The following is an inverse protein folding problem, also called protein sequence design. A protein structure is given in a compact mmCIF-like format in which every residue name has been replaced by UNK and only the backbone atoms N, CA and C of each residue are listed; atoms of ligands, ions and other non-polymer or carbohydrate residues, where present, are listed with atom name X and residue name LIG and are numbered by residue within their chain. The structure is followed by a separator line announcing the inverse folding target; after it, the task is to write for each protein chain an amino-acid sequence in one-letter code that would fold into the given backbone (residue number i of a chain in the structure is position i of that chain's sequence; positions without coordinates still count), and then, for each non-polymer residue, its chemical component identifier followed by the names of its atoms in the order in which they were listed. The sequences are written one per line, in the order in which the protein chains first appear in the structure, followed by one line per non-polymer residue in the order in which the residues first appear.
data_IF_343099673389
#
_entry.id   IF_343099673389
#
_cell.length_a   1.000
_cell.length_b   1.000
_cell.length_c   1.000
_cell.angle_alpha   90.00
_cell.angle_beta   90.00
_cell.angle_gamma   90.00
#
_symmetry.space_group_name_H-M   'P 1'
#
loop_
_entity.id
_entity.type
_entity.pdbx_description
1 polymer ?
#
# COMPACT_ATOMS: atom_id res chain seq x y z
N UNK A 1 36.90 45.05 -38.55
CA UNK A 1 36.65 45.11 -37.37
C UNK A 1 35.32 44.82 -37.45
N UNK A 2 34.72 43.80 -37.20
CA UNK A 2 34.01 43.36 -35.72
C UNK A 2 33.17 43.49 -35.87
N UNK A 3 31.69 42.58 -35.33
CA UNK A 3 31.85 41.25 -34.77
C UNK A 3 30.49 40.74 -34.69
N UNK A 4 30.17 39.29 -35.37
CA UNK A 4 28.53 39.46 -35.23
C UNK A 4 28.01 39.18 -33.78
N UNK A 5 26.91 39.49 -33.58
CA UNK A 5 25.78 39.96 -32.52
C UNK A 5 24.99 38.29 -32.30
N UNK A 6 26.26 36.83 -31.97
CA UNK A 6 25.34 36.44 -31.75
C UNK A 6 23.73 36.26 -31.14
N UNK A 7 22.68 35.39 -31.80
CA UNK A 7 21.71 34.48 -30.78
C UNK A 7 22.22 34.05 -30.04
N UNK A 8 21.59 34.76 -28.60
CA UNK A 8 21.82 33.77 -27.33
C UNK A 8 20.48 33.04 -27.73
N UNK A 9 20.16 31.51 -27.66
CA UNK A 9 19.10 30.94 -26.96
C UNK A 9 19.00 31.23 -25.61
N UNK A 10 18.30 32.22 -24.84
CA UNK A 10 17.33 31.65 -23.76
C UNK A 10 16.79 30.52 -23.21
N UNK A 11 17.70 29.61 -23.55
CA UNK A 11 17.33 28.05 -22.64
C UNK A 11 16.65 28.56 -21.76
N UNK A 12 15.47 28.58 -21.36
CA UNK A 12 15.22 28.30 -19.41
C UNK A 12 15.47 27.15 -19.43
N UNK A 13 16.32 26.85 -18.19
CA UNK A 13 16.64 25.76 -17.65
C UNK A 13 15.40 24.89 -18.02
N UNK A 14 14.83 23.42 -18.39
CA UNK A 14 14.04 22.14 -18.20
C UNK A 14 14.42 22.33 -17.01
N UNK A 15 13.40 22.08 -16.10
CA UNK A 15 13.49 21.42 -14.64
C UNK A 15 13.95 20.15 -14.77
N UNK A 16 15.13 19.87 -14.42
CA UNK A 16 15.84 18.57 -14.28
C UNK A 16 14.48 17.65 -13.95
N UNK A 17 13.29 17.10 -14.88
CA UNK A 17 12.42 16.22 -14.52
C UNK A 17 12.84 15.30 -14.01
N UNK A 18 12.01 15.41 -12.82
CA UNK A 18 11.54 14.12 -12.19
C UNK A 18 11.42 13.22 -12.49
N UNK A 19 12.47 11.68 -12.78
CA UNK A 19 12.33 10.52 -13.11
C UNK A 19 11.16 9.63 -12.74
N UNK A 20 10.09 9.81 -13.72
CA UNK A 20 8.42 8.60 -13.38
C UNK A 20 8.83 7.72 -12.76
N UNK A 21 9.01 6.86 -12.31
CA UNK A 21 8.82 5.18 -12.77
C UNK A 21 7.43 4.63 -12.31
N UNK A 22 6.65 3.30 -12.65
CA UNK A 22 6.02 2.27 -12.32
C UNK A 22 6.28 1.29 -12.25
N UNK A 23 6.24 0.64 -11.35
CA UNK A 23 6.37 -0.69 -10.38
C UNK A 23 5.31 -1.92 -10.15
N UNK A 24 5.00 -2.80 -10.80
CA UNK A 24 3.82 -3.36 -10.27
C UNK A 24 4.60 -4.84 -9.14
N UNK A 25 3.83 -4.88 -7.93
CA UNK A 25 4.29 -5.78 -6.99
C UNK A 25 3.35 -7.09 -6.61
N UNK A 26 3.81 -8.15 -6.60
CA UNK A 26 3.38 -9.08 -5.92
C UNK A 26 3.74 -9.15 -4.68
N UNK A 27 2.73 -9.07 -3.54
CA UNK A 27 3.15 -9.66 -2.28
C UNK A 27 2.69 -10.86 -2.08
N UNK A 28 3.21 -11.54 -1.20
CA UNK A 28 3.12 -13.10 -0.75
C UNK A 28 2.97 -12.94 0.58
N UNK A 29 1.92 -14.13 0.86
CA UNK A 29 1.90 -14.15 2.52
C UNK A 29 0.75 -13.58 3.50
N UNK A 30 0.67 -13.46 4.18
CA UNK A 30 -0.19 -13.49 5.35
C UNK A 30 -0.84 -11.63 5.51
N UNK A 31 -1.36 -11.59 4.19
CA UNK A 31 -1.84 -10.21 3.78
C UNK A 31 -2.92 -9.62 3.29
N UNK A 32 -4.38 -10.66 4.27
CA UNK A 32 -5.35 -11.01 3.97
C UNK A 32 -6.06 -11.03 5.46
N UNK A 33 -7.11 -9.71 5.51
CA UNK A 33 -7.69 -9.68 6.74
C UNK A 33 -7.00 -9.37 7.73
N UNK A 34 -5.80 -8.78 7.43
CA UNK A 34 -4.63 -8.16 8.38
C UNK A 34 -4.93 -7.02 8.57
N UNK A 35 -5.60 -5.75 7.33
CA UNK A 35 -5.26 -4.50 7.44
C UNK A 35 -4.18 -3.70 6.24
N UNK A 36 -3.73 -4.53 5.73
CA UNK A 36 -2.80 -4.67 4.88
C UNK A 36 -3.15 -3.88 3.27
N UNK A 37 -4.33 -3.78 3.09
CA UNK A 37 -5.17 -2.89 1.47
C UNK A 37 -5.33 -1.30 2.23
N UNK A 38 -5.72 -1.02 3.22
CA UNK A 38 -5.88 0.14 3.92
C UNK A 38 -4.20 0.70 4.31
N UNK A 39 -3.13 -0.21 4.87
CA UNK A 39 -1.65 0.20 5.00
C UNK A 39 -1.21 0.46 3.75
N UNK A 40 -1.57 -0.25 2.89
CA UNK A 40 -0.53 0.65 1.73
C UNK A 40 -1.11 1.58 0.83
N UNK A 41 -2.47 1.84 1.09
CA UNK A 41 -3.18 3.02 0.36
C UNK A 41 -2.84 4.10 1.04
N UNK A 42 -2.72 4.39 2.64
CA UNK A 42 -2.18 5.05 3.44
C UNK A 42 -0.51 5.75 2.91
N UNK A 43 -0.22 4.86 2.99
CA UNK A 43 1.61 4.78 2.51
C UNK A 43 2.17 5.23 1.19
N UNK A 44 1.24 4.93 0.26
CA UNK A 44 1.19 5.42 -0.85
C UNK A 44 0.46 6.61 -1.25
N UNK A 45 -0.57 7.35 -0.56
CA UNK A 45 -1.20 8.47 -0.97
C UNK A 45 0.05 9.63 0.37
N UNK A 46 0.88 9.09 1.41
CA UNK A 46 1.74 10.03 2.22
C UNK A 46 2.83 9.92 1.41
N UNK A 47 3.21 9.10 0.29
CA UNK A 47 4.51 9.52 -0.47
C UNK A 47 4.29 9.93 -1.58
N UNK A 48 3.03 10.10 -1.79
CA UNK A 48 2.23 10.78 -3.36
C UNK A 48 2.24 10.51 -4.35
N UNK A 49 2.60 8.65 -4.23
CA UNK A 49 2.36 7.89 -5.35
C UNK A 49 1.09 7.56 -5.84
N UNK A 50 1.02 7.53 -7.25
CA UNK A 50 -0.28 6.65 -7.75
C UNK A 50 -0.99 5.41 -7.98
N UNK A 51 -1.69 4.38 -8.49
CA UNK A 51 -2.10 3.24 -8.77
C UNK A 51 -3.16 2.64 -8.28
N UNK A 52 -2.78 1.65 -7.76
CA UNK A 52 -3.93 0.91 -6.46
C UNK A 52 -3.21 -0.72 -5.85
N UNK A 53 -4.19 -1.00 -5.20
CA UNK A 53 -3.95 -2.19 -4.60
C UNK A 53 -4.97 -2.81 -4.22
N UNK A 54 -4.59 -4.16 -4.70
CA UNK A 54 -6.11 -5.25 -4.68
C UNK A 54 -5.46 -6.25 -4.04
N UNK A 55 -6.05 -7.10 -3.76
CA UNK A 55 -6.25 -8.56 -2.79
C UNK A 55 -6.66 -9.55 -3.65
N UNK A 56 -6.20 -10.92 -4.13
CA UNK A 56 -6.05 -12.22 -4.90
C UNK A 56 -6.28 -13.05 -4.23
N UNK A 57 -6.17 -14.53 -4.81
CA UNK A 57 -6.16 -15.84 -4.00
C UNK A 57 -4.65 -15.81 -3.40
N UNK A 58 -3.72 -15.31 -4.43
CA UNK A 58 -2.21 -15.71 -4.01
C UNK A 58 -1.31 -14.72 -3.08
N UNK A 59 -2.15 -13.35 -2.23
CA UNK A 59 -1.72 -12.15 -1.62
C UNK A 59 -2.52 -10.92 -1.98
N UNK A 60 -1.59 -10.32 -2.00
CA UNK A 60 -2.05 -8.67 -2.62
C UNK A 60 -1.09 -8.33 -3.99
N UNK A 61 -1.58 -7.41 -4.80
CA UNK A 61 -1.18 -6.86 -6.14
C UNK A 61 -1.24 -5.04 -6.10
N UNK A 62 -0.18 -4.72 -5.74
CA UNK A 62 -0.35 -3.23 -6.04
C UNK A 62 0.67 -2.65 -7.10
N UNK A 63 0.35 -1.31 -7.38
CA UNK A 63 1.18 -0.74 -8.68
C UNK A 63 1.30 0.43 -7.57
N UNK A 64 2.61 0.97 -7.61
CA UNK A 64 2.79 2.46 -7.86
C UNK A 64 3.50 3.08 -8.81
N UNK A 65 2.74 4.31 -9.24
CA UNK A 65 3.74 5.44 -10.01
C UNK A 65 4.14 6.48 -9.21
N UNK A 66 5.11 7.11 -9.73
CA UNK A 66 5.53 8.15 -8.95
C UNK A 66 7.22 8.66 -9.56
N UNK A 67 7.68 9.33 -8.60
CA UNK A 67 8.90 9.96 -8.47
C UNK A 67 9.76 8.40 -8.23
N UNK A 68 10.69 8.21 -9.01
CA UNK A 68 11.97 7.02 -8.53
C UNK A 68 11.85 6.99 -6.94
N UNK A 69 12.90 7.87 -6.46
CA UNK A 69 13.19 8.11 -4.96
C UNK A 69 11.70 7.75 -4.14
N UNK A 70 10.76 8.16 -4.63
CA UNK A 70 9.65 7.80 -3.97
C UNK A 70 8.70 6.53 -3.73
N UNK A 71 9.34 5.57 -4.99
CA UNK A 71 9.01 4.30 -5.20
C UNK A 71 9.85 3.77 -4.42
N UNK A 72 11.58 3.99 -4.51
CA UNK A 72 12.36 3.27 -3.52
C UNK A 72 11.84 3.32 -2.22
N UNK A 73 11.64 4.74 -1.75
CA UNK A 73 11.17 4.44 -0.44
C UNK A 73 9.51 3.96 -0.01
N UNK A 74 8.96 3.71 -0.93
CA UNK A 74 7.44 2.93 -0.29
C UNK A 74 7.84 1.58 -0.55
N UNK A 75 8.83 0.72 -1.19
CA UNK A 75 9.39 -0.48 -1.16
C UNK A 75 9.66 -0.75 0.22
N UNK A 76 10.81 -0.35 0.62
CA UNK A 76 11.61 0.30 1.96
C UNK A 76 10.61 -0.38 3.13
N UNK A 77 9.60 0.99 3.33
CA UNK A 77 8.75 1.43 4.23
C UNK A 77 7.15 -0.02 4.07
N UNK A 78 6.96 -0.18 2.90
CA UNK A 78 5.86 -1.06 2.86
C UNK A 78 6.74 -3.15 3.34
N UNK A 79 7.63 -3.39 3.31
CA UNK A 79 8.63 -4.19 4.11
C UNK A 79 8.59 -4.24 5.90
N UNK A 80 9.32 -2.84 5.67
CA UNK A 80 9.60 -2.58 7.61
C UNK A 80 8.07 -2.23 8.53
N UNK A 81 7.16 -1.71 7.82
CA UNK A 81 5.95 -0.73 8.54
C UNK A 81 4.92 -1.90 8.26
N UNK A 82 4.96 -2.90 7.87
CA UNK A 82 3.62 -3.90 7.80
C UNK A 82 2.84 -3.69 8.90
N UNK A 83 1.84 -4.17 9.07
CA UNK A 83 0.89 -4.49 9.63
C UNK A 83 1.15 -5.51 10.65
N UNK A 84 1.35 -5.72 12.09
CA UNK A 84 1.80 -6.75 13.12
C UNK A 84 0.98 -8.12 12.69
N UNK A 85 -0.40 -8.18 12.05
CA UNK A 85 -0.65 -9.78 11.91
C UNK A 85 -0.03 -10.04 10.46
N UNK A 86 0.09 -8.98 9.82
CA UNK A 86 0.49 -9.34 7.81
C UNK A 86 1.93 -10.10 8.31
N UNK A 87 2.36 -10.89 7.50
CA UNK A 87 3.60 -11.47 7.05
C UNK A 87 3.92 -11.63 5.88
N UNK A 88 5.12 -11.04 5.10
CA UNK A 88 5.31 -10.74 4.07
C UNK A 88 6.23 -11.51 3.95
N UNK A 89 5.82 -12.85 2.66
CA UNK A 89 6.74 -13.76 3.10
C UNK A 89 7.51 -13.74 1.17
N UNK A 90 7.28 -13.61 0.40
CA UNK A 90 7.74 -12.91 -0.88
C UNK A 90 7.34 -11.64 -1.49
N UNK A 91 8.19 -10.84 -2.31
CA UNK A 91 7.63 -9.37 -2.61
C UNK A 91 8.62 -9.86 -4.01
N UNK A 92 7.59 -9.73 -5.40
CA UNK A 92 8.36 -9.81 -6.38
C UNK A 92 7.89 -8.10 -6.93
N UNK A 93 9.17 -7.45 -8.27
CA UNK A 93 8.89 -6.36 -8.60
C UNK A 93 9.09 -6.54 -9.48
N UNK A 94 7.86 -6.07 -11.02
CA UNK A 94 8.54 -5.64 -12.07
C UNK A 94 8.13 -4.16 -12.56
N UNK A 95 9.22 -3.75 -13.25
CA UNK A 95 8.82 -2.55 -13.71
C UNK A 95 7.86 -2.32 -15.25
N UNK A 96 6.80 -0.77 -15.17
CA UNK A 96 6.62 -0.67 -16.24
C UNK A 96 6.28 0.08 -16.77
N UNK A 97 5.87 0.80 -17.67
CA UNK A 97 6.25 2.25 -18.65
C UNK A 97 4.93 3.03 -17.66
N UNK A 98 5.01 4.63 -17.18
CA UNK A 98 4.57 5.42 -16.61
C UNK A 98 3.42 5.52 -17.48
N UNK A 99 1.74 5.34 -17.01
CA UNK A 99 0.86 5.98 -17.39
C UNK A 99 0.42 7.39 -17.38
N UNK A 100 1.48 8.06 -16.38
CA UNK A 100 0.71 9.89 -15.70
C UNK A 100 -0.40 10.03 -15.24
N UNK A 101 -0.97 8.49 -14.35
CA UNK A 101 -1.69 8.35 -14.00
C UNK A 101 -1.97 9.09 -11.90
N UNK A 102 -3.09 9.44 -11.61
CA UNK A 102 -2.84 10.53 -10.28
C UNK A 102 -4.09 10.00 -9.34
N UNK A 103 -3.63 9.70 -8.18
CA UNK A 103 -4.09 9.21 -7.08
C UNK A 103 -4.50 7.47 -7.17
N UNK A 104 -4.48 7.00 -5.56
CA UNK A 104 -4.44 5.90 -5.63
C UNK A 104 -5.57 5.44 -5.15
N UNK A 105 -5.75 4.02 -5.13
CA UNK A 105 -7.21 3.09 -4.75
C UNK A 105 -7.18 2.10 -4.42
N UNK A 106 -7.94 1.63 -3.24
CA UNK A 106 -8.20 0.39 -2.79
C UNK A 106 -8.74 -0.17 -4.15
N UNK A 107 -8.75 -1.42 -5.19
CA UNK A 107 -9.68 -2.20 -6.05
C UNK A 107 -10.04 -3.23 -5.47
N UNK A 108 -10.99 -2.97 -6.00
CA UNK A 108 -12.04 -4.73 -5.87
C UNK A 108 -10.85 -6.07 -5.96
N UNK A 109 -11.46 -6.96 -5.12
CA UNK A 109 -10.17 -7.99 -4.93
C UNK A 109 -10.44 -9.36 -5.99
N UNK A 110 -9.96 -9.91 -6.72
CA UNK A 110 -9.99 -11.21 -7.47
C UNK A 110 -9.91 -12.22 -7.46
N UNK A 111 -11.32 -13.05 -7.24
CA UNK A 111 -11.42 -14.11 -6.88
C UNK A 111 -11.04 -15.61 -7.73
N UNK A 112 -10.35 -15.07 -8.87
CA UNK A 112 -10.35 -16.20 -9.96
C UNK A 112 -8.34 -17.02 -9.71
N UNK A 113 -9.12 -18.28 -10.04
CA UNK A 113 -7.57 -18.90 -9.68
C UNK A 113 -8.30 -20.10 -8.44
N UNK A 114 -6.79 -21.20 -8.59
CA UNK A 114 -6.92 -22.33 -7.80
C UNK A 114 -6.50 -21.75 -6.11
N UNK A 115 -6.86 -21.79 -5.33
CA UNK A 115 -6.74 -21.28 -3.93
C UNK A 115 -5.64 -21.84 -2.98
N UNK A 116 -4.85 -20.67 -2.69
CA UNK A 116 -3.48 -21.01 -1.57
C UNK A 116 -3.78 -19.94 -0.78
N UNK A 117 -5.24 -19.17 -0.26
CA UNK A 117 -5.40 -18.03 0.55
C UNK A 117 -4.72 -18.37 2.13
N UNK A 118 -4.01 -18.14 2.37
CA UNK A 118 -3.54 -18.14 4.00
C UNK A 118 -4.12 -17.80 4.53
N UNK A 119 -5.19 -18.59 5.74
CA UNK A 119 -5.98 -17.54 6.55
C UNK A 119 -5.46 -17.67 8.04
N UNK A 120 -5.34 -16.13 8.29
CA UNK A 120 -4.96 -16.05 9.93
C UNK A 120 -6.09 -16.47 10.57
N UNK A 121 -4.65 -17.00 11.72
CA UNK A 121 -5.66 -17.39 13.25
C UNK A 121 -5.88 -16.79 13.44
N UNK A 122 -7.04 -16.92 14.19
CA UNK A 122 -7.80 -16.18 15.57
C UNK A 122 -6.35 -15.33 16.48
N UNK A 123 -6.87 -14.37 16.51
CA UNK A 123 -6.30 -13.27 17.35
C UNK A 123 -6.79 -12.77 18.86
N UNK A 124 -6.54 -13.02 19.85
CA UNK A 124 -7.05 -12.03 21.49
C UNK A 124 -7.12 -10.68 21.10
N UNK A 125 -8.38 -10.43 21.80
CA UNK A 125 -8.61 -8.65 21.33
C UNK A 125 -7.52 -7.93 21.91
N UNK A 126 -6.80 -6.94 20.56
CA UNK A 126 -5.90 -5.91 21.17
C UNK A 126 -6.34 -4.83 22.17
N UNK A 127 -5.32 -4.09 22.71
CA UNK A 127 -5.31 -3.33 23.79
C UNK A 127 -6.00 -2.34 23.75
N UNK A 128 -6.02 -1.45 22.17
CA UNK A 128 -7.27 -0.74 22.09
C UNK A 128 -8.47 -1.11 22.06
N UNK A 129 -8.59 -2.10 21.36
CA UNK A 129 -10.19 -2.86 21.31
C UNK A 129 -10.96 -3.00 22.86
N UNK A 130 -9.75 -3.50 23.41
CA UNK A 130 -9.91 -3.00 24.99
C UNK A 130 -9.96 -2.01 25.67
N UNK A 131 -9.62 -0.55 25.23
CA UNK A 131 -10.14 0.43 25.70
C UNK A 131 -11.21 0.88 24.65
N UNK A 132 -11.49 0.48 23.82
CA UNK A 132 -12.85 1.31 22.71
C UNK A 132 -13.92 0.48 23.91
N UNK A 133 -13.89 -0.74 24.75
CA UNK A 133 -15.07 -1.66 25.12
C UNK A 133 -15.15 -0.95 26.37
N UNK A 134 -14.41 -0.28 27.25
CA UNK A 134 -14.33 0.20 28.34
C UNK A 134 -14.38 1.47 28.69
N UNK A 135 -14.44 2.15 27.71
CA UNK A 135 -14.77 3.57 27.32
C UNK A 135 -15.81 4.31 27.27
N UNK A 136 -16.66 4.74 28.08
CA UNK A 136 -18.22 5.01 27.73
C UNK A 136 -18.62 5.93 26.97
N UNK A 137 -18.06 6.98 26.77
CA UNK A 137 -18.19 7.99 25.48
C UNK A 137 -17.56 7.24 24.33
N UNK A 138 -17.15 5.68 24.42
CA UNK A 138 -17.35 5.08 22.85
C UNK A 138 -18.75 4.67 22.68
N UNK A 139 -18.74 4.58 21.29
CA UNK A 139 -20.20 4.00 20.80
C UNK A 139 -19.91 2.07 21.38
N UNK A 140 -18.82 2.10 21.24
CA UNK A 140 -19.08 0.27 21.29
C UNK A 140 -18.42 -0.05 22.84
N UNK A 141 -18.71 0.65 23.78
CA UNK A 141 -18.88 0.83 25.00
C UNK A 141 -19.95 -0.61 25.57
N UNK A 142 -19.19 -1.49 26.24
CA UNK A 142 -19.77 -3.16 26.40
C UNK A 142 -20.15 -3.92 25.19
N UNK A 143 -19.72 -3.63 24.40
CA UNK A 143 -19.80 -4.28 22.98
C UNK A 143 -18.83 -5.74 23.20
N UNK A 144 -19.63 -6.45 23.07
CA UNK A 144 -18.75 -7.92 23.30
C UNK A 144 -18.22 -8.41 22.12
N UNK A 145 -18.31 -7.86 21.25
CA UNK A 145 -17.92 -8.68 19.77
C UNK A 145 -17.30 -7.72 18.52
N UNK A 146 -16.44 -6.76 19.65
CA UNK A 146 -15.35 -5.49 19.26
C UNK A 146 -14.21 -5.96 18.93
N UNK A 147 -13.74 -5.75 17.85
CA UNK A 147 -12.36 -6.10 16.97
C UNK A 147 -12.44 -5.14 15.88
N UNK A 148 -11.21 -5.62 15.65
CA UNK A 148 -10.49 -4.51 14.77
C UNK A 148 -9.31 -5.20 13.84
N UNK A 149 -8.96 -4.36 12.81
CA UNK A 149 -8.04 -5.25 11.51
C UNK A 149 -6.68 -5.73 12.38
N UNK A 150 -6.40 -5.81 13.44
CA UNK A 150 -5.17 -5.79 14.44
C UNK A 150 -5.49 -7.56 15.13
N UNK A 151 -6.95 -7.40 15.85
CA UNK A 151 -7.80 -8.97 16.54
C UNK A 151 -8.95 -9.26 16.42
N UNK A 152 -9.26 -10.38 16.99
CA UNK A 152 -10.61 -11.06 16.73
C UNK A 152 -10.51 -12.54 16.29
N UNK A 153 -11.85 -12.69 15.81
CA UNK A 153 -12.06 -14.29 14.92
C UNK A 153 -11.44 -14.00 13.57
N UNK A 154 -10.72 -14.98 13.15
CA UNK A 154 -10.69 -14.93 11.39
C UNK A 154 -10.74 -16.62 10.91
N UNK A 155 -9.89 -17.80 11.50
CA UNK A 155 -10.07 -18.87 11.04
C UNK A 155 -11.30 -19.46 11.23
N UNK A 156 -11.58 -18.90 12.81
CA UNK A 156 -12.87 -19.44 12.73
C UNK A 156 -14.80 -19.25 11.85
N UNK A 157 -14.30 -18.23 11.42
CA UNK A 157 -15.59 -17.84 11.00
C UNK A 157 -15.15 -17.65 8.96
N UNK A 158 -14.42 -18.13 8.69
CA UNK A 158 -14.11 -17.92 7.68
C UNK A 158 -14.96 -19.45 7.04
#
# INVERSE_FOLDING_TARGET
MDWPRQAHPSGAPEAAGVRRVRTHLRVDGLVQGVGFRPFVHALAVRLRLAGFVANDMQGAVVEVEGAEDQVSRFLERLAAEAPPLSSIQGLATTPLPPTGEVGFKIADSWLGGESQVLVSPDVATCAECIQEIFDPANRRYGYPFTNCTGCGPRFTIV
#
